data_IF_955152120165
#
_entry.id   IF_955152120165
#
_cell.length_a   1.000
_cell.length_b   1.000
_cell.length_c   1.000
_cell.angle_alpha   90.00
_cell.angle_beta   90.00
_cell.angle_gamma   90.00
#
_symmetry.space_group_name_H-M   'P 1'
#
loop_
_entity.id
_entity.type
_entity.pdbx_description
1 polymer ?
#
# COMPACT_ATOMS: atom_id res chain seq x y z
N UNK A 1 -16.38 -41.67 46.68
CA UNK A 1 -16.83 -39.66 46.76
C UNK A 1 -16.04 -39.65 45.62
N UNK A 2 -16.95 -39.35 44.13
CA UNK A 2 -15.79 -38.48 43.29
C UNK A 2 -16.48 -36.65 43.53
N UNK A 3 -15.23 -36.11 42.94
CA UNK A 3 -14.89 -35.62 41.71
C UNK A 3 -13.89 -34.86 42.00
N UNK A 4 -12.54 -34.62 41.19
CA UNK A 4 -11.98 -33.60 40.19
C UNK A 4 -11.94 -31.98 40.72
N UNK A 5 -11.03 -31.25 40.89
CA UNK A 5 -10.25 -30.31 40.19
C UNK A 5 -9.08 -30.09 40.23
N UNK A 6 -8.14 -30.81 38.80
CA UNK A 6 -6.95 -30.25 39.18
C UNK A 6 -7.51 -28.95 37.94
N UNK A 7 -7.19 -27.48 38.70
CA UNK A 7 -7.01 -26.51 37.80
C UNK A 7 -5.65 -26.85 37.03
N UNK A 8 -5.42 -27.09 35.72
CA UNK A 8 -4.77 -26.54 34.32
C UNK A 8 -4.85 -25.19 34.82
N UNK A 9 -3.97 -24.73 35.09
CA UNK A 9 -3.85 -23.44 34.79
C UNK A 9 -3.33 -23.52 33.42
N UNK A 10 -3.67 -22.67 32.58
CA UNK A 10 -3.41 -23.03 30.52
C UNK A 10 -2.55 -22.71 30.56
N UNK A 11 -1.62 -23.29 30.53
CA UNK A 11 -0.15 -23.77 29.75
C UNK A 11 -0.65 -23.02 28.41
N UNK A 12 -1.20 -22.07 27.53
CA UNK A 12 -1.06 -21.53 26.19
C UNK A 12 0.19 -22.76 25.62
N UNK A 13 0.09 -24.12 25.71
CA UNK A 13 1.03 -25.07 24.71
C UNK A 13 1.35 -24.33 23.64
N UNK A 14 3.12 -24.06 23.55
CA UNK A 14 3.85 -23.99 22.30
C UNK A 14 3.52 -24.53 20.97
N UNK A 15 2.73 -25.67 21.24
CA UNK A 15 2.33 -27.17 20.19
C UNK A 15 0.98 -26.77 19.43
N UNK A 16 0.44 -25.95 20.26
CA UNK A 16 -0.87 -25.56 18.95
C UNK A 16 -1.17 -24.83 17.57
N UNK A 17 -1.14 -26.03 16.75
CA UNK A 17 -0.79 -25.40 14.78
C UNK A 17 -2.02 -24.26 14.98
N UNK A 18 -3.35 -24.01 16.16
CA UNK A 18 -3.99 -23.11 15.76
C UNK A 18 -3.88 -21.34 15.98
N UNK A 19 -3.03 -20.82 16.19
CA UNK A 19 -2.14 -19.47 16.22
C UNK A 19 -1.85 -19.78 14.82
N UNK A 20 -1.12 -20.42 14.68
CA UNK A 20 -0.76 -20.02 12.77
C UNK A 20 -1.49 -19.68 11.81
N UNK A 21 -2.79 -20.55 12.37
CA UNK A 21 -4.21 -20.25 11.53
C UNK A 21 -4.54 -18.84 10.92
N UNK A 22 -4.85 -18.39 12.47
CA UNK A 22 -5.21 -16.94 12.60
C UNK A 22 -4.30 -15.67 12.25
N UNK A 23 -3.09 -15.98 11.93
CA UNK A 23 -2.22 -15.05 11.22
C UNK A 23 -2.58 -14.90 9.90
N UNK A 24 -3.32 -13.45 8.75
CA UNK A 24 -3.28 -13.19 8.16
C UNK A 24 -2.64 -13.50 7.07
N UNK A 25 -2.54 -14.26 5.63
CA UNK A 25 -2.37 -14.68 4.79
C UNK A 25 -1.06 -12.82 4.04
N UNK A 26 0.19 -13.39 3.71
CA UNK A 26 0.87 -11.82 3.29
C UNK A 26 -0.09 -11.51 1.85
N UNK A 27 -0.73 -12.13 1.68
CA UNK A 27 -1.34 -11.41 0.08
C UNK A 27 -2.03 -10.10 0.60
N UNK A 28 -2.81 -10.73 1.48
CA UNK A 28 -3.87 -9.44 2.34
C UNK A 28 -3.03 -8.02 2.58
N UNK A 29 -1.54 -8.41 3.14
CA UNK A 29 -0.81 -7.05 3.17
C UNK A 29 -0.52 -6.62 1.75
N UNK A 30 -0.41 -7.43 0.82
CA UNK A 30 0.44 -7.03 -0.41
C UNK A 30 -0.92 -5.76 -0.64
N UNK A 31 -2.41 -6.35 -0.64
CA UNK A 31 -3.63 -5.86 -1.01
C UNK A 31 -3.65 -4.48 -0.48
N UNK A 32 -3.60 -4.60 1.55
CA UNK A 32 -4.16 -3.40 2.24
C UNK A 32 -2.99 -2.25 1.74
N UNK A 33 -1.43 -2.76 1.47
CA UNK A 33 -0.66 -1.40 1.20
C UNK A 33 -0.56 -1.08 -0.05
N UNK A 34 -0.97 -1.53 -1.05
CA UNK A 34 -1.16 -1.27 -2.24
C UNK A 34 -2.49 -0.65 -2.42
N UNK A 35 -3.67 -0.75 -1.97
CA UNK A 35 -4.44 -0.05 -1.86
C UNK A 35 -4.63 1.12 -0.91
N UNK A 36 -4.19 1.40 -0.01
CA UNK A 36 -3.62 2.71 1.06
C UNK A 36 -2.83 3.62 0.22
N UNK A 37 -1.38 2.91 -0.61
CA UNK A 37 -0.46 3.75 -1.52
C UNK A 37 -1.56 4.00 -2.93
N UNK A 38 -2.70 3.17 -3.51
CA UNK A 38 -3.48 3.77 -4.46
C UNK A 38 -4.63 4.80 -4.14
N UNK A 39 -4.85 4.85 -2.88
CA UNK A 39 -5.94 5.33 -2.52
C UNK A 39 -5.64 7.12 -1.27
N UNK A 40 -4.91 6.62 -0.59
CA UNK A 40 -4.80 7.56 0.55
C UNK A 40 -3.68 8.06 -0.06
N UNK A 41 -2.28 7.66 -0.64
CA UNK A 41 -1.24 8.69 -1.21
C UNK A 41 -1.62 9.05 -2.68
N UNK A 42 -2.86 8.96 -2.93
CA UNK A 42 -3.10 9.51 -4.38
C UNK A 42 -3.61 10.90 -4.40
N UNK A 43 -2.79 12.20 -4.55
CA UNK A 43 -3.37 13.39 -4.64
C UNK A 43 -4.13 13.55 -5.59
N UNK A 44 -3.97 12.89 -6.65
CA UNK A 44 -5.30 13.39 -8.02
C UNK A 44 -6.57 12.69 -7.36
N UNK A 45 -6.38 11.69 -7.03
CA UNK A 45 -7.80 10.96 -6.15
C UNK A 45 -8.63 12.20 -5.25
N UNK A 46 -7.80 12.74 -4.33
CA UNK A 46 -8.60 13.38 -3.44
C UNK A 46 -8.67 14.71 -3.96
N UNK A 47 -7.99 15.74 -5.00
CA UNK A 47 -8.61 16.68 -5.57
C UNK A 47 -9.80 16.60 -6.28
N UNK A 48 -9.38 15.55 -7.01
CA UNK A 48 -11.06 14.99 -7.69
C UNK A 48 -11.91 14.59 -6.88
N UNK A 49 -11.74 14.62 -5.65
CA UNK A 49 -13.27 14.21 -4.58
C UNK A 49 -13.50 15.54 -4.31
N UNK A 50 -12.76 16.75 -4.35
CA UNK A 50 -12.60 17.90 -3.42
C UNK A 50 -13.46 18.96 -4.86
N UNK A 51 -13.42 18.68 -5.95
CA UNK A 51 -13.65 19.21 -7.24
C UNK A 51 -15.40 18.95 -7.19
N UNK A 52 -15.92 20.14 -6.67
CA UNK A 52 -17.35 20.17 -7.21
C UNK A 52 -18.07 19.64 -8.22
N UNK A 53 -17.09 19.76 -9.23
CA UNK A 53 -17.90 19.75 -11.00
C UNK A 53 -17.07 17.99 -11.32
N UNK A 54 -16.53 17.77 -10.45
CA UNK A 54 -16.22 16.39 -10.60
C UNK A 54 -15.26 15.86 -12.27
N UNK A 55 -14.59 16.64 -12.48
CA UNK A 55 -14.53 17.30 -14.02
C UNK A 55 -13.30 15.42 -14.21
N UNK A 56 -12.66 15.67 -13.38
CA UNK A 56 -11.21 14.72 -13.54
C UNK A 56 -11.33 13.18 -13.12
N UNK A 57 -12.63 13.24 -12.65
CA UNK A 57 -12.89 11.69 -11.39
C UNK A 57 -12.45 10.45 -12.07
N UNK A 58 -12.88 10.26 -13.57
CA UNK A 58 -12.33 9.41 -14.01
C UNK A 58 -10.73 9.01 -14.40
N UNK A 59 -10.61 10.05 -14.50
CA UNK A 59 -8.96 10.24 -14.93
C UNK A 59 -8.13 9.97 -13.30
N UNK A 60 -8.46 10.63 -12.09
CA UNK A 60 -8.24 10.27 -11.16
C UNK A 60 -8.30 8.97 -10.79
N UNK A 61 -9.82 8.44 -10.31
CA UNK A 61 -9.70 6.79 -10.43
C UNK A 61 -8.90 6.27 -10.72
N UNK A 62 -8.68 6.36 -12.04
CA UNK A 62 -7.37 5.75 -13.48
C UNK A 62 -6.20 5.68 -12.88
N UNK A 63 -5.88 6.59 -12.13
CA UNK A 63 -4.04 7.18 -11.47
C UNK A 63 -4.16 5.76 -10.07
N UNK A 64 -5.25 6.24 -9.02
CA UNK A 64 -5.40 5.41 -8.23
C UNK A 64 -5.09 3.72 -8.42
N UNK A 65 -6.06 3.08 -9.35
CA UNK A 65 -6.33 1.71 -9.95
C UNK A 65 -4.93 1.46 -9.87
N UNK A 66 -4.08 2.13 -11.25
CA UNK A 66 -3.11 1.90 -12.19
C UNK A 66 -1.72 1.96 -10.98
N UNK A 67 -1.67 2.91 -9.70
CA UNK A 67 -0.92 3.07 -8.89
C UNK A 67 -0.79 2.04 -7.92
N UNK A 68 -2.03 1.48 -7.50
CA UNK A 68 -2.18 0.42 -6.48
C UNK A 68 -1.65 -0.93 -7.26
N UNK A 69 -2.09 -0.74 -8.65
CA UNK A 69 -1.69 -2.04 -9.05
C UNK A 69 -0.45 -2.38 -9.63
N UNK A 70 0.28 -1.00 -9.82
CA UNK A 70 1.89 -1.12 -9.86
C UNK A 70 2.78 -1.43 -8.79
N UNK A 71 2.18 -1.02 -7.59
CA UNK A 71 2.84 -1.68 -6.34
C UNK A 71 2.45 -2.78 -5.68
N UNK A 72 1.27 -3.21 -6.03
CA UNK A 72 0.83 -4.95 -5.94
C UNK A 72 1.89 -5.94 -7.32
N UNK A 73 2.44 -4.89 -8.07
CA UNK A 73 3.20 -5.63 -8.81
C UNK A 73 4.66 -6.15 -8.15
N UNK A 74 4.77 -4.48 -8.01
CA UNK A 74 6.61 -4.58 -7.46
C UNK A 74 6.49 -5.59 -5.69
N UNK A 75 5.38 -5.08 -4.83
CA UNK A 75 5.50 -6.45 -3.53
C UNK A 75 5.46 -7.44 -4.20
N UNK A 76 4.66 -8.02 -5.03
CA UNK A 76 4.19 -9.08 -5.15
C UNK A 76 5.95 -10.02 -6.17
N UNK A 77 6.34 -9.15 -6.93
CA UNK A 77 7.83 -9.56 -7.44
C UNK A 77 8.54 -10.06 -6.03
N UNK A 78 8.65 -8.63 -5.25
CA UNK A 78 9.13 -8.64 -3.85
C UNK A 78 8.94 -9.27 -2.29
N UNK A 79 7.71 -9.96 -2.38
CA UNK A 79 6.94 -10.60 -1.60
C UNK A 79 8.24 -11.79 -1.16
N UNK A 80 9.25 -11.56 -0.65
CA UNK A 80 9.60 -12.55 0.05
C UNK A 80 9.96 -12.19 1.66
N UNK A 81 10.03 -13.61 2.35
CA UNK A 81 10.07 -13.51 4.05
C UNK A 81 10.63 -12.21 4.26
N UNK A 82 12.04 -12.09 4.33
CA UNK A 82 13.17 -11.19 4.55
C UNK A 82 12.72 -9.53 3.81
N UNK A 83 12.20 -9.49 2.72
CA UNK A 83 12.16 -8.60 1.87
C UNK A 83 11.10 -7.68 1.84
N UNK A 84 9.76 -8.39 2.63
CA UNK A 84 8.61 -8.04 1.91
C UNK A 84 8.41 -6.29 2.72
N UNK A 85 8.22 -6.69 4.40
CA UNK A 85 8.75 -5.39 5.02
C UNK A 85 9.29 -4.46 5.55
N UNK A 86 10.74 -4.36 4.25
CA UNK A 86 11.41 -3.37 4.58
C UNK A 86 11.01 -2.77 2.69
N UNK A 87 11.00 -3.34 1.86
CA UNK A 87 10.28 -3.11 0.77
C UNK A 87 9.03 -2.12 0.93
N UNK A 88 8.00 -2.66 1.58
CA UNK A 88 6.86 -2.07 1.77
C UNK A 88 6.83 -0.97 2.40
N UNK A 89 7.64 -0.94 3.36
CA UNK A 89 8.53 0.64 4.21
C UNK A 89 8.41 1.76 3.62
N UNK A 90 9.53 0.92 2.83
CA UNK A 90 10.35 2.35 1.66
C UNK A 90 9.59 2.79 0.89
N UNK A 91 8.59 2.10 0.12
CA UNK A 91 7.44 2.21 -0.87
C UNK A 91 6.28 3.18 -0.18
N UNK A 92 6.05 3.17 0.95
CA UNK A 92 4.89 3.59 1.66
C UNK A 92 5.62 5.31 2.50
N UNK A 93 6.66 5.05 2.63
CA UNK A 93 7.02 6.42 2.94
C UNK A 93 8.06 7.08 1.49
N UNK A 94 8.06 6.60 0.42
CA UNK A 94 8.17 7.31 -1.18
C UNK A 94 6.74 8.04 -1.23
N UNK A 95 5.85 7.03 -1.11
CA UNK A 95 4.61 7.25 -1.69
C UNK A 95 3.74 9.00 -0.77
N UNK A 96 4.34 8.61 0.32
CA UNK A 96 4.14 9.82 1.26
C UNK A 96 4.58 10.88 0.94
N UNK A 97 6.11 10.68 0.59
CA UNK A 97 6.56 12.22 0.37
C UNK A 97 6.50 12.67 -1.18
N UNK A 98 6.10 11.62 -1.96
CA UNK A 98 5.90 12.23 -3.31
C UNK A 98 4.19 12.61 -2.47
N UNK A 99 3.21 12.20 -2.34
CA UNK A 99 1.98 12.53 -1.74
C UNK A 99 2.21 14.13 -1.15
N UNK A 100 2.86 14.50 -0.12
CA UNK A 100 3.05 15.47 0.44
C UNK A 100 4.03 16.54 -0.46
N UNK A 101 5.02 16.70 -1.24
CA UNK A 101 5.19 17.17 -2.35
C UNK A 101 4.04 17.62 -2.81
N UNK A 102 3.70 16.69 -3.61
CA UNK A 102 2.67 17.13 -4.66
C UNK A 102 1.12 17.97 -4.12
N UNK A 103 1.07 17.31 -2.86
CA UNK A 103 -0.10 18.19 -2.09
C UNK A 103 0.51 19.75 -1.74
N UNK A 104 1.26 19.84 -1.24
CA UNK A 104 1.72 21.37 -0.96
C UNK A 104 2.27 22.11 -2.33
N UNK A 105 2.46 21.60 -3.14
CA UNK A 105 3.44 22.39 -4.39
C UNK A 105 1.68 22.63 -5.24
N UNK A 106 0.58 22.10 -5.17
CA UNK A 106 -0.27 22.48 -5.65
C UNK A 106 -0.59 21.87 -7.15
N UNK A 107 0.44 21.60 -7.55
CA UNK A 107 0.80 20.83 -8.75
C UNK A 107 -0.32 19.18 -9.48
N UNK A 108 -1.62 19.04 -9.67
CA UNK A 108 -1.54 17.77 -10.30
C UNK A 108 -0.89 17.76 -11.16
N UNK A 109 -0.40 16.46 -11.66
CA UNK A 109 0.70 16.10 -13.01
C UNK A 109 -0.75 15.94 -13.69
N UNK A 110 -1.51 16.99 -14.31
CA UNK A 110 -2.10 16.93 -15.26
C UNK A 110 -1.05 16.53 -16.76
N UNK A 111 -0.04 17.18 -16.93
CA UNK A 111 0.80 16.50 -17.87
C UNK A 111 1.96 15.14 -17.71
N UNK A 112 1.54 14.96 -18.07
CA UNK A 112 2.75 13.67 -17.78
C UNK A 112 4.48 13.50 -18.47
N UNK A 113 4.32 14.41 -19.64
CA UNK A 113 5.46 14.90 -20.22
C UNK A 113 6.23 16.31 -20.19
N UNK A 114 5.73 16.78 -19.18
CA UNK A 114 6.61 18.41 -18.81
C UNK A 114 7.42 17.69 -17.90
N UNK A 115 8.83 17.30 -18.38
CA UNK A 115 10.29 17.45 -17.36
C UNK A 115 10.29 18.32 -16.69
N UNK A 116 9.84 19.62 -16.73
CA UNK A 116 9.99 20.73 -16.31
C UNK A 116 9.37 20.86 -15.12
N UNK A 117 8.55 20.26 -14.68
CA UNK A 117 7.29 19.76 -13.70
C UNK A 117 7.99 19.00 -12.64
N UNK A 118 8.59 18.07 -13.03
CA UNK A 118 9.07 16.77 -12.53
C UNK A 118 10.48 17.21 -11.25
N UNK A 119 10.46 18.37 -11.30
CA UNK A 119 11.86 18.82 -10.33
C UNK A 119 11.50 18.74 -8.70
N UNK A 120 9.81 18.37 -8.75
CA UNK A 120 9.84 19.21 -7.09
C UNK A 120 8.29 17.70 -6.60
N UNK A 121 8.83 16.45 -6.96
CA UNK A 121 8.03 15.65 -6.16
C UNK A 121 7.81 15.76 -5.17
N UNK A 122 9.14 15.72 -4.32
CA UNK A 122 9.47 15.82 -2.98
C UNK A 122 9.37 17.07 -2.20
N UNK A 123 8.64 17.28 -1.13
CA UNK A 123 8.59 18.50 -0.49
C UNK A 123 10.28 19.26 -0.31
N UNK A 124 10.58 20.73 -0.42
CA UNK A 124 11.60 21.10 -0.39
C UNK A 124 12.11 21.15 1.72
N UNK A 125 13.61 21.26 1.58
CA UNK A 125 13.76 21.24 2.78
C UNK A 125 13.22 22.06 3.87
N UNK A 126 13.03 23.65 3.29
CA UNK A 126 12.42 24.52 4.20
C UNK A 126 11.19 23.71 4.69
N UNK A 127 10.83 23.40 4.16
CA UNK A 127 9.22 22.78 4.61
C UNK A 127 8.74 21.57 5.60
N UNK A 128 9.88 21.41 5.59
CA UNK A 128 10.15 19.94 6.78
C UNK A 128 10.46 20.49 8.11
N UNK A 129 10.36 21.70 8.56
CA UNK A 129 10.45 22.41 9.55
C UNK A 129 9.04 22.65 9.87
N UNK A 130 7.91 23.18 8.77
CA UNK A 130 6.43 23.66 9.09
C UNK A 130 5.97 22.24 9.78
N UNK A 131 5.17 21.73 10.64
CA UNK A 131 4.46 21.09 11.30
C UNK A 131 3.08 20.46 10.50
N UNK A 132 3.20 20.62 9.23
CA UNK A 132 2.24 20.29 7.79
C UNK A 132 2.95 18.78 7.05
N UNK A 133 4.31 18.37 7.16
CA UNK A 133 5.20 17.90 6.35
C UNK A 133 5.25 16.46 7.24
N UNK A 134 5.59 16.64 8.20
CA UNK A 134 5.71 15.71 9.45
C UNK A 134 4.63 14.95 10.28
N UNK A 135 3.31 15.92 10.10
CA UNK A 135 2.30 15.16 9.90
C UNK A 135 1.99 13.79 8.65
N UNK A 136 1.73 14.78 7.91
CA UNK A 136 2.03 14.06 6.51
C UNK A 136 2.38 12.38 6.31
N UNK A 137 3.69 12.83 6.53
CA UNK A 137 4.59 11.51 6.64
C UNK A 137 4.05 10.15 7.68
N UNK A 138 3.70 11.32 9.04
CA UNK A 138 3.71 10.28 9.85
C UNK A 138 1.96 9.59 9.34
N UNK A 139 1.30 10.61 9.03
CA UNK A 139 -0.16 9.55 8.93
C UNK A 139 -0.07 8.77 7.53
N UNK A 140 0.44 9.50 6.39
CA UNK A 140 0.31 8.48 5.34
C UNK A 140 1.34 7.53 5.07
N UNK A 141 2.13 7.37 5.93
CA UNK A 141 3.89 6.94 5.81
C UNK A 141 3.94 6.08 6.46
N UNK A 142 4.61 6.56 8.24
CA UNK A 142 4.52 6.01 9.26
C UNK A 142 3.57 5.26 10.06
N UNK A 143 2.51 5.45 9.78
CA UNK A 143 1.20 4.89 10.59
C UNK A 143 0.77 3.72 9.82
N UNK A 144 0.53 3.68 9.08
CA UNK A 144 0.39 2.65 8.23
C UNK A 144 1.50 1.43 7.80
N UNK A 145 2.89 1.87 8.34
CA UNK A 145 3.96 1.12 7.81
C UNK A 145 4.49 0.61 9.98
N UNK A 146 4.44 1.60 11.05
CA UNK A 146 3.93 0.78 12.14
C UNK A 146 2.91 -0.50 12.50
N UNK A 147 2.27 -0.50 11.83
CA UNK A 147 0.64 -0.87 11.55
C UNK A 147 1.13 -2.38 11.02
N UNK A 148 2.06 -2.20 9.57
CA UNK A 148 2.61 -3.10 9.11
C UNK A 148 3.47 -3.92 9.78
N UNK A 149 4.26 -3.58 10.65
CA UNK A 149 5.74 -3.71 11.34
C UNK A 149 5.00 -4.98 12.02
N UNK A 150 4.12 -4.34 13.13
CA UNK A 150 3.20 -4.95 14.16
C UNK A 150 2.32 -5.97 13.54
N UNK A 151 1.86 -6.33 12.80
CA UNK A 151 1.26 -7.54 12.27
C UNK A 151 2.57 -8.76 11.81
N UNK A 152 1.78 -9.83 12.91
CA UNK A 152 2.77 -10.95 12.36
C UNK A 152 1.86 -11.85 10.82
N UNK A 153 2.68 -11.55 9.75
CA UNK A 153 2.21 -12.73 8.22
C UNK A 153 2.44 -13.75 8.85
N UNK A 154 1.74 -14.67 8.35
CA UNK A 154 1.82 -15.95 8.09
C UNK A 154 2.87 -16.40 7.14
N UNK A 155 3.60 -17.46 7.74
CA UNK A 155 4.67 -18.01 6.75
C UNK A 155 4.21 -19.01 5.72
N UNK A 156 4.61 -18.72 4.66
CA UNK A 156 4.10 -19.73 3.65
C UNK A 156 5.31 -20.53 3.20
N UNK A 157 5.30 -21.80 3.28
CA UNK A 157 6.50 -22.55 2.33
C UNK A 157 6.71 -22.18 1.07
N UNK A 158 8.18 -21.86 0.39
CA UNK A 158 8.91 -21.54 -0.77
C UNK A 158 7.83 -21.63 -1.91
N UNK A 159 7.63 -22.47 -2.24
CA UNK A 159 6.55 -22.86 -3.20
C UNK A 159 4.84 -22.32 -3.03
N UNK A 160 4.65 -22.34 -2.14
CA UNK A 160 3.49 -21.74 -1.77
C UNK A 160 3.06 -20.31 -1.79
N UNK A 161 4.27 -19.67 -1.36
CA UNK A 161 4.77 -18.06 -1.48
C UNK A 161 4.87 -17.93 -2.87
N UNK A 162 5.50 -18.73 -3.90
CA UNK A 162 6.02 -18.22 -5.17
C UNK A 162 4.59 -18.29 -6.00
N UNK A 163 3.91 -19.28 -5.25
CA UNK A 163 2.10 -19.18 -6.27
C UNK A 163 1.27 -18.08 -5.58
N UNK A 164 1.40 -17.73 -4.44
CA UNK A 164 0.60 -16.70 -4.22
C UNK A 164 1.23 -15.23 -4.68
N UNK A 165 2.66 -15.19 -4.89
CA UNK A 165 2.87 -14.09 -5.71
C UNK A 165 2.91 -14.36 -7.39
N UNK A 166 3.35 -15.01 -8.17
CA UNK A 166 2.50 -15.16 -9.37
C UNK A 166 1.03 -15.16 -9.48
N UNK A 167 -0.01 -15.44 -9.00
CA UNK A 167 -1.74 -14.85 -8.81
C UNK A 167 -1.57 -13.95 -8.98
N UNK A 168 -1.10 -12.57 -7.75
CA UNK A 168 -0.87 -11.55 -7.50
C UNK A 168 -0.25 -10.74 -8.81
N UNK A 169 0.76 -11.37 -9.30
CA UNK A 169 1.49 -10.44 -10.75
C UNK A 169 0.42 -10.96 -11.93
N UNK A 170 0.06 -11.51 -12.00
CA UNK A 170 -1.15 -11.94 -13.09
C UNK A 170 -2.06 -11.16 -12.81
N UNK A 171 -2.70 -11.15 -11.47
CA UNK A 171 -4.21 -10.49 -11.37
C UNK A 171 -3.65 -8.63 -11.54
N UNK A 172 -2.13 -8.58 -11.14
CA UNK A 172 -1.94 -6.86 -11.19
C UNK A 172 -1.90 -6.58 -12.56
N UNK A 173 -0.85 -7.85 -13.40
CA UNK A 173 -1.03 -6.90 -14.46
C UNK A 173 -2.49 -6.84 -15.13
N UNK A 174 -3.64 -7.89 -15.12
CA UNK A 174 -4.50 -7.79 -15.70
C UNK A 174 -5.26 -6.37 -15.60
N UNK A 175 -4.95 -5.79 -14.43
CA UNK A 175 -5.45 -4.69 -13.78
C UNK A 175 -4.94 -3.69 -14.18
N UNK A 176 -3.74 -3.24 -14.80
CA UNK A 176 -3.04 -2.65 -15.50
C UNK A 176 -3.46 -2.53 -17.05
N UNK A 177 -3.50 -3.20 -17.29
CA UNK A 177 -4.04 -3.46 -18.52
C UNK A 177 -5.25 -3.44 -19.29
N UNK A 178 -6.52 -3.89 -18.20
CA UNK A 178 -7.76 -3.07 -18.47
C UNK A 178 -7.79 -1.38 -17.91
N UNK A 179 -7.15 -0.82 -17.20
CA UNK A 179 -7.23 0.48 -16.81
C UNK A 179 -6.38 1.26 -18.15
N UNK A 180 -5.51 0.79 -18.48
CA UNK A 180 -5.09 1.29 -19.58
C UNK A 180 -5.81 0.72 -21.33
N UNK A 181 -6.37 -0.24 -21.14
CA UNK A 181 -7.10 -0.81 -22.36
C UNK A 181 -8.22 0.70 -22.17
N UNK A 182 -9.39 0.88 -20.77
CA UNK A 182 -10.70 1.24 -20.52
C UNK A 182 -10.20 2.89 -21.28
N UNK A 183 -8.81 3.37 -20.49
CA UNK A 183 -8.40 4.74 -20.87
C UNK A 183 -8.57 4.88 -22.68
N UNK A 184 -7.57 4.10 -23.42
CA UNK A 184 -7.83 3.83 -25.14
C UNK A 184 -9.19 3.87 -25.48
N UNK A 185 -10.08 3.33 -24.51
CA UNK A 185 -11.47 3.24 -25.50
C UNK A 185 -12.12 4.60 -25.14
N UNK A 186 -11.96 5.77 -24.06
CA UNK A 186 -12.05 6.67 -23.57
C UNK A 186 -11.72 7.59 -24.26
N UNK A 187 -10.98 8.05 -25.64
CA UNK A 187 -9.93 8.64 -26.41
C UNK A 187 -10.68 8.60 -27.53
#
# INVERSE_FOLDING_TARGET
MTLKLFRTTGYSTILMPGEARLAPHPGWAVFAVSLWIGVACNVALWRALLDPQASAMAAAAATAVVTGAVTALALSALCWRRTFKPVASGLLMLAAAVTTGAWLQGGTPADPMSLAQSYWVFPGWASLIGWRVPLMLAVLGLLPMLVLWNTQLRRLTGPAQLRANLKALVLATLVIGGAVLLHWMRR
#
